data_IF_167470253732
#
_entry.id   IF_167470253732
#
_cell.length_a   1.000
_cell.length_b   1.000
_cell.length_c   1.000
_cell.angle_alpha   90.00
_cell.angle_beta   90.00
_cell.angle_gamma   90.00
#
_symmetry.space_group_name_H-M   'P 1'
#
loop_
_entity.id
_entity.type
_entity.pdbx_description
1 polymer ?
#
# COMPACT_ATOMS: atom_id res chain seq x y z
N UNK A 1 -39.41 -5.37 -4.46
CA UNK A 1 -39.09 -5.41 -5.91
C UNK A 1 -38.46 -6.64 -6.35
N UNK A 2 -38.80 -7.13 -7.26
CA UNK A 2 -37.73 -8.14 -8.36
C UNK A 2 -37.35 -7.81 -9.14
N UNK A 3 -36.03 -8.03 -8.82
CA UNK A 3 -34.98 -7.12 -10.53
C UNK A 3 -35.63 -8.20 -11.50
N UNK A 4 -35.71 -7.58 -12.38
CA UNK A 4 -35.67 -8.39 -13.72
C UNK A 4 -34.16 -9.48 -14.24
N UNK A 5 -35.08 -10.30 -15.10
CA UNK A 5 -33.51 -11.08 -15.50
C UNK A 5 -32.91 -10.00 -16.47
N UNK A 6 -33.18 -8.90 -17.19
CA UNK A 6 -32.29 -8.36 -18.15
C UNK A 6 -31.31 -7.00 -16.82
N UNK A 7 -31.97 -6.73 -15.92
CA UNK A 7 -31.32 -6.30 -14.54
C UNK A 7 -30.47 -6.83 -13.61
N UNK A 8 -30.44 -8.05 -13.39
CA UNK A 8 -29.92 -9.16 -12.98
C UNK A 8 -28.21 -9.69 -14.29
N UNK A 9 -28.48 -9.61 -15.28
CA UNK A 9 -27.56 -9.50 -16.05
C UNK A 9 -26.98 -7.90 -16.53
N UNK A 10 -27.41 -7.48 -16.21
CA UNK A 10 -26.50 -5.88 -16.33
C UNK A 10 -25.67 -5.74 -14.97
N UNK A 11 -26.05 -6.43 -13.46
CA UNK A 11 -24.74 -6.56 -12.67
C UNK A 11 -24.01 -7.78 -12.87
N UNK A 12 -24.38 -8.46 -13.77
CA UNK A 12 -23.59 -9.44 -14.01
C UNK A 12 -22.28 -9.13 -15.20
N UNK A 13 -22.53 -8.12 -15.77
CA UNK A 13 -22.03 -7.85 -16.34
C UNK A 13 -21.32 -6.09 -16.12
N UNK A 14 -20.97 -6.18 -14.20
CA UNK A 14 -19.65 -5.53 -14.18
C UNK A 14 -18.45 -5.73 -14.84
N UNK A 15 -17.75 -5.66 -15.93
CA UNK A 15 -16.52 -6.30 -15.96
C UNK A 15 -15.90 -5.91 -14.52
N UNK A 16 -15.13 -6.91 -14.30
CA UNK A 16 -13.94 -6.90 -13.50
C UNK A 16 -13.41 -5.86 -13.48
N UNK A 17 -13.60 -4.74 -12.87
CA UNK A 17 -12.90 -3.22 -13.27
C UNK A 17 -11.69 -3.73 -12.44
N UNK A 18 -11.29 -4.18 -12.61
CA UNK A 18 -9.32 -4.42 -12.34
C UNK A 18 -8.98 -3.74 -11.99
N UNK A 19 -7.86 -3.39 -10.78
CA UNK A 19 -6.75 -2.41 -10.22
C UNK A 19 -5.45 -2.49 -11.32
N UNK A 20 -5.05 -1.95 -12.03
CA UNK A 20 -3.88 -2.00 -12.99
C UNK A 20 -2.96 -0.96 -12.85
N UNK A 21 -1.49 -1.13 -12.06
CA UNK A 21 -0.58 -0.62 -11.44
C UNK A 21 0.64 -0.94 -12.35
N UNK A 22 1.02 -0.53 -13.50
CA UNK A 22 2.64 -0.87 -14.06
C UNK A 22 1.88 -2.47 -15.25
N UNK A 23 2.50 -2.94 -14.80
CA UNK A 23 2.31 -4.32 -15.60
C UNK A 23 1.51 -5.05 -14.49
N UNK A 24 1.24 -5.37 -13.48
CA UNK A 24 0.59 -5.51 -12.01
C UNK A 24 -0.73 -5.50 -12.22
N UNK A 25 -2.14 -6.73 -11.90
CA UNK A 25 -3.21 -7.01 -12.24
C UNK A 25 -3.55 -6.90 -10.68
N UNK A 26 -4.51 -6.17 -10.26
CA UNK A 26 -5.14 -6.35 -8.86
C UNK A 26 -6.75 -6.81 -8.73
N UNK A 27 -7.43 -7.56 -7.98
CA UNK A 27 -8.76 -8.06 -8.41
C UNK A 27 -9.27 -6.67 -7.58
N UNK A 28 -8.19 -6.57 -6.34
CA UNK A 28 -9.14 -5.70 -5.08
C UNK A 28 -8.58 -4.20 -5.56
N UNK A 29 -9.32 -3.05 -5.78
CA UNK A 29 -8.99 -1.58 -5.29
C UNK A 29 -8.19 -1.00 -3.78
N UNK A 30 -8.75 -2.26 -3.13
CA UNK A 30 -8.29 -1.86 -1.90
C UNK A 30 -7.09 -1.99 -1.25
N UNK A 31 -6.25 -0.88 -1.06
CA UNK A 31 -4.88 -0.80 -0.46
C UNK A 31 -4.86 -0.48 1.27
N UNK A 32 -4.69 -1.61 1.68
CA UNK A 32 -4.74 -1.93 3.30
C UNK A 32 -3.65 -1.14 4.28
N UNK A 33 -3.20 -0.53 5.53
CA UNK A 33 -2.25 0.02 6.07
C UNK A 33 -1.98 -0.79 6.93
N UNK A 34 -0.43 -1.14 7.47
CA UNK A 34 0.01 -1.46 8.62
C UNK A 34 -0.03 -1.16 10.14
N UNK A 35 -0.58 0.43 9.97
CA UNK A 35 -0.27 1.38 10.90
C UNK A 35 -1.52 1.35 11.94
N UNK A 36 -0.95 1.65 13.31
CA UNK A 36 -2.09 2.07 14.24
C UNK A 36 -3.06 0.89 14.75
N UNK A 37 -2.81 -0.35 14.15
CA UNK A 37 -3.83 -1.55 14.82
C UNK A 37 -3.41 -1.80 16.49
N UNK A 38 -4.23 -2.11 17.26
CA UNK A 38 -3.85 -2.58 18.53
C UNK A 38 -3.14 -3.18 18.94
N UNK A 39 -3.31 -4.59 18.24
CA UNK A 39 -2.23 -5.69 17.97
C UNK A 39 -2.26 -6.13 16.97
N UNK A 40 -0.46 -6.94 16.48
CA UNK A 40 -0.68 -7.58 15.36
C UNK A 40 -1.36 -8.70 15.00
N UNK A 41 -2.28 -9.56 15.54
CA UNK A 41 -2.87 -10.49 15.28
C UNK A 41 -4.80 -9.75 15.17
N UNK A 42 -4.85 -8.56 15.36
CA UNK A 42 -6.29 -7.67 15.08
C UNK A 42 -5.84 -6.98 13.56
N UNK A 43 -4.09 -6.61 13.15
CA UNK A 43 -3.72 -5.90 11.83
C UNK A 43 -4.06 -7.43 10.70
N UNK A 44 -3.48 -8.64 11.21
CA UNK A 44 -3.33 -9.44 10.36
C UNK A 44 -4.48 -10.18 9.92
N UNK A 45 -5.77 -10.43 11.28
CA UNK A 45 -6.81 -10.72 10.36
C UNK A 45 -7.50 -9.87 9.78
N UNK A 46 -7.32 -8.44 9.82
CA UNK A 46 -8.14 -7.15 9.32
C UNK A 46 -7.47 -7.35 7.45
N UNK A 47 -6.17 -7.30 7.18
CA UNK A 47 -5.66 -7.17 6.00
C UNK A 47 -6.03 -8.92 5.83
N UNK A 48 -6.14 -9.98 6.23
CA UNK A 48 -6.73 -11.24 5.49
C UNK A 48 -8.23 -10.96 5.32
N UNK A 49 -9.27 -10.07 5.81
CA UNK A 49 -10.64 -10.46 5.60
C UNK A 49 -10.61 -9.43 5.01
N UNK A 50 -10.30 -8.07 4.47
CA UNK A 50 -10.42 -7.35 3.66
C UNK A 50 -10.26 -7.43 2.06
N UNK A 51 -9.91 -8.79 2.17
CA UNK A 51 -10.01 -9.17 0.58
C UNK A 51 -8.51 -8.44 -0.34
N UNK A 52 -7.79 -7.04 -0.16
CA UNK A 52 -7.32 -6.47 -0.44
C UNK A 52 -5.74 -7.32 -0.63
N UNK A 53 -5.56 -7.09 -2.02
CA UNK A 53 -3.84 -8.11 -2.49
C UNK A 53 -2.74 -7.06 -2.52
N UNK A 54 -2.92 -5.68 -2.23
CA UNK A 54 -1.89 -4.73 -1.82
C UNK A 54 -1.78 -4.20 -0.64
N UNK A 55 -0.83 -4.07 0.59
CA UNK A 55 -0.47 -3.75 1.63
C UNK A 55 0.52 -2.96 1.88
N UNK A 56 -0.07 -1.86 2.17
CA UNK A 56 0.99 -0.42 2.37
C UNK A 56 1.65 -0.68 3.48
N UNK A 57 2.89 -0.08 3.96
CA UNK A 57 4.20 -0.19 5.14
C UNK A 57 4.58 0.92 5.20
N UNK A 58 5.02 1.70 6.17
CA UNK A 58 6.17 2.37 6.54
C UNK A 58 7.43 2.13 6.53
N UNK A 59 8.52 2.05 5.34
CA UNK A 59 9.87 1.65 5.68
C UNK A 59 10.48 2.08 7.39
N UNK A 60 10.25 3.56 7.38
CA UNK A 60 10.72 3.74 9.01
C UNK A 60 10.44 3.30 10.33
N UNK A 61 9.16 2.87 9.98
CA UNK A 61 8.56 1.66 10.93
C UNK A 61 8.68 0.53 11.02
N UNK A 62 9.86 -0.28 10.13
CA UNK A 62 9.88 -1.68 9.76
C UNK A 62 11.30 -2.02 10.62
N UNK A 63 10.96 -2.97 11.59
CA UNK A 63 12.20 -3.38 11.95
C UNK A 63 12.04 -4.94 12.12
N UNK A 64 12.86 -4.90 11.17
CA UNK A 64 13.39 -6.56 11.05
C UNK A 64 13.67 -7.90 12.13
N UNK A 65 14.27 -7.26 13.09
CA UNK A 65 14.37 -8.06 14.24
C UNK A 65 12.93 -8.11 15.34
N UNK A 66 11.92 -7.04 15.08
CA UNK A 66 10.89 -7.43 15.64
C UNK A 66 9.87 -9.22 15.52
N UNK A 67 9.84 -9.73 16.42
CA UNK A 67 9.54 -10.59 16.47
C UNK A 67 7.83 -10.77 15.94
N UNK A 68 7.03 -9.70 16.03
CA UNK A 68 6.05 -9.13 16.05
C UNK A 68 6.00 -8.72 14.51
N UNK A 69 6.90 -9.06 13.51
CA UNK A 69 6.55 -8.57 12.29
C UNK A 69 5.76 -8.87 11.56
N UNK A 70 4.42 -8.07 11.42
CA UNK A 70 3.08 -7.84 10.91
C UNK A 70 3.39 -8.82 9.04
N UNK A 71 4.46 -8.39 8.43
CA UNK A 71 4.56 -9.20 7.47
C UNK A 71 4.82 -10.24 7.06
N UNK A 72 5.14 -11.39 8.22
CA UNK A 72 5.44 -12.42 8.18
C UNK A 72 4.02 -13.20 8.08
N UNK A 73 2.46 -12.99 8.46
CA UNK A 73 1.74 -14.11 8.24
C UNK A 73 0.88 -13.78 7.20
N UNK A 74 1.21 -11.65 6.09
CA UNK A 74 0.35 -11.18 4.98
C UNK A 74 0.20 -12.08 4.13
N UNK A 75 1.40 -13.36 3.70
CA UNK A 75 1.08 -14.27 2.84
C UNK A 75 1.37 -14.01 1.45
N UNK A 76 0.34 -14.42 0.44
CA UNK A 76 1.20 -13.38 -1.35
C UNK A 76 -0.03 -12.62 -1.17
N UNK A 77 0.20 -11.92 0.12
CA UNK A 77 -0.14 -10.05 -0.58
C UNK A 77 1.10 -9.39 -1.05
N UNK A 78 0.69 -8.62 -2.06
CA UNK A 78 1.94 -7.82 -2.33
C UNK A 78 2.42 -7.02 -1.61
N UNK A 79 3.30 -6.18 -1.34
CA UNK A 79 3.83 -5.13 -0.30
C UNK A 79 4.28 -3.79 -1.39
N UNK A 80 3.79 -2.67 -1.17
CA UNK A 80 3.41 -1.45 -1.51
C UNK A 80 4.41 -0.47 -0.05
N UNK A 81 5.31 -0.71 -0.03
CA UNK A 81 6.33 0.36 0.93
C UNK A 81 5.94 1.51 0.73
N UNK A 82 6.10 2.91 1.24
CA UNK A 82 5.88 3.98 1.48
C UNK A 82 7.49 4.83 2.24
N UNK A 83 7.18 6.15 1.92
CA UNK A 83 8.40 6.64 2.18
C UNK A 83 8.02 7.82 3.48
N UNK A 84 6.87 7.28 4.10
CA UNK A 84 6.29 8.14 4.85
C UNK A 84 7.23 8.93 6.21
N UNK A 85 7.35 10.39 6.53
CA UNK A 85 7.94 10.83 7.20
C UNK A 85 9.54 11.45 6.79
N UNK A 86 9.88 11.00 5.45
CA UNK A 86 10.91 11.73 4.75
C UNK A 86 10.18 13.04 4.68
N UNK A 87 11.22 14.20 4.61
CA UNK A 87 11.17 15.55 4.22
C UNK A 87 12.03 16.03 2.94
N UNK A 88 12.74 15.22 2.24
CA UNK A 88 13.98 15.50 1.55
C UNK A 88 13.50 14.04 -0.06
N UNK A 89 14.06 14.82 -1.06
CA UNK A 89 14.05 13.94 -2.29
C UNK A 89 15.34 12.40 -2.19
N UNK A 90 16.12 13.36 -1.83
CA UNK A 90 17.67 11.79 -1.56
C UNK A 90 17.44 11.58 -0.29
N UNK A 91 16.48 11.42 0.72
CA UNK A 91 15.61 10.65 1.87
C UNK A 91 14.99 9.38 0.82
N UNK A 92 13.48 10.12 0.35
CA UNK A 92 13.29 9.17 -0.54
C UNK A 92 13.13 8.17 -1.09
N UNK A 93 14.59 8.97 -2.61
CA UNK A 93 14.95 7.92 -3.43
C UNK A 93 15.79 6.78 -2.51
N UNK A 94 16.97 7.22 -1.69
CA UNK A 94 17.27 5.95 -0.62
C UNK A 94 16.29 5.29 0.02
N UNK A 95 14.84 5.87 0.71
CA UNK A 95 14.24 4.55 1.22
C UNK A 95 13.71 3.47 -0.11
N UNK A 96 13.28 4.50 -0.90
CA UNK A 96 12.77 3.35 -2.20
C UNK A 96 13.68 2.63 -2.64
N UNK A 97 14.77 2.80 -2.68
CA UNK A 97 16.12 1.83 -3.30
C UNK A 97 16.03 0.33 -2.15
N UNK A 98 16.07 1.03 -0.77
CA UNK A 98 16.32 -0.12 0.23
C UNK A 98 14.87 -0.58 0.84
N UNK A 99 13.85 0.00 -0.09
CA UNK A 99 12.64 -0.89 -0.13
C UNK A 99 12.09 -1.58 -1.11
N UNK A 100 12.94 -1.30 -2.56
CA UNK A 100 13.02 -2.84 -3.22
C UNK A 100 14.14 -3.81 -2.95
N UNK A 101 14.98 -3.73 -2.10
CA UNK A 101 16.12 -4.31 -2.08
C UNK A 101 15.60 -5.53 -1.10
N UNK A 102 15.38 -4.95 0.18
CA UNK A 102 14.31 -5.30 1.36
C UNK A 102 13.47 -5.96 0.85
N UNK A 103 12.07 -5.78 0.45
CA UNK A 103 10.77 -6.25 0.18
C UNK A 103 10.46 -6.80 -0.81
N UNK A 104 11.59 -6.61 -2.06
CA UNK A 104 11.47 -7.21 -3.24
C UNK A 104 10.79 -7.10 -4.33
N UNK A 105 10.22 -5.39 -4.36
CA UNK A 105 9.16 -5.19 -5.19
C UNK A 105 9.56 -4.03 -5.76
N UNK A 106 8.97 -3.68 -7.04
CA UNK A 106 9.41 -2.23 -7.42
C UNK A 106 8.17 -1.22 -7.79
N UNK A 107 6.96 -1.77 -6.50
CA UNK A 107 6.33 -0.29 -5.89
C UNK A 107 6.94 0.23 -5.16
N UNK A 108 6.27 1.11 -4.64
CA UNK A 108 6.19 2.48 -3.91
C UNK A 108 5.67 3.79 -3.66
N UNK A 109 5.16 3.51 -2.39
CA UNK A 109 4.12 4.99 -2.49
C UNK A 109 5.26 6.15 -2.31
N UNK A 110 5.39 7.18 -2.99
CA UNK A 110 5.96 7.91 -2.56
C UNK A 110 5.19 8.93 -1.80
N UNK A 111 5.95 9.46 -0.68
CA UNK A 111 5.30 10.42 0.22
C UNK A 111 6.81 11.64 0.70
N UNK A 112 6.55 12.51 0.19
CA UNK A 112 7.22 13.91 0.84
C UNK A 112 7.06 14.67 1.77
N UNK A 113 7.14 15.26 2.48
CA UNK A 113 6.19 15.97 3.55
C UNK A 113 7.13 17.01 3.80
N UNK A 114 5.98 18.26 3.91
CA UNK A 114 6.87 19.78 4.16
C UNK A 114 7.51 20.02 5.45
N UNK A 115 6.68 19.31 6.65
CA UNK A 115 7.18 19.36 8.03
C UNK A 115 7.08 18.21 8.76
N UNK A 116 7.26 18.38 9.06
CA UNK A 116 7.06 16.90 10.54
C UNK A 116 5.37 16.93 11.46
N UNK A 117 5.73 18.57 11.23
CA UNK A 117 4.61 19.03 12.19
C UNK A 117 2.99 18.60 11.51
N UNK A 118 3.04 19.48 10.29
CA UNK A 118 1.80 19.31 9.27
C UNK A 118 1.20 18.15 8.68
N UNK A 119 2.66 17.12 8.42
CA UNK A 119 2.41 16.00 7.33
C UNK A 119 2.02 16.55 5.72
N UNK A 120 1.90 17.78 5.68
CA UNK A 120 1.26 18.13 4.24
C UNK A 120 2.66 17.98 3.35
N UNK A 121 1.62 17.21 1.79
CA UNK A 121 2.51 17.04 0.99
C UNK A 121 3.58 18.06 0.38
N UNK A 122 4.74 17.96 -0.08
CA UNK A 122 5.59 18.51 -0.43
C UNK A 122 5.66 18.52 -1.87
N UNK A 123 4.90 19.06 -2.96
CA UNK A 123 4.48 18.61 -4.16
C UNK A 123 5.57 18.95 -5.10
N UNK A 124 6.55 20.16 -4.95
CA UNK A 124 7.54 20.33 -5.17
C UNK A 124 8.72 19.07 -5.33
N UNK A 125 9.12 18.54 -4.39
CA UNK A 125 10.06 17.58 -3.81
C UNK A 125 9.62 16.23 -4.14
N UNK A 126 8.27 16.00 -4.41
CA UNK A 126 7.99 14.92 -5.18
C UNK A 126 8.04 14.78 -6.10
N UNK A 127 7.54 15.85 -7.37
CA UNK A 127 7.85 15.82 -8.49
C UNK A 127 9.16 16.06 -9.05
N UNK A 128 10.66 15.96 -8.53
CA UNK A 128 11.57 16.03 -8.63
C UNK A 128 12.20 14.55 -8.06
N UNK A 129 11.51 13.91 -7.31
CA UNK A 129 11.97 12.48 -6.69
C UNK A 129 11.98 11.56 -7.83
N UNK A 130 10.81 12.30 -8.74
CA UNK A 130 10.60 10.77 -10.22
C UNK A 130 10.50 11.28 -11.28
N UNK A 131 11.77 12.16 -11.46
CA UNK A 131 13.01 12.41 -12.53
C UNK A 131 13.95 11.58 -12.94
#
# INVERSE_FOLDING_TARGET
MLLTMTELKSYQQLEEDDLHIGTSVYKSRLIVGTGKYPSENIAKESIINSGSELVTLALKRYDRNDSNNILRPIGTKKLLPNTAGVLTADEAIRSSKISQELFQTNLIKLEIISSSQNLDPNMGRNFNCCK
#
